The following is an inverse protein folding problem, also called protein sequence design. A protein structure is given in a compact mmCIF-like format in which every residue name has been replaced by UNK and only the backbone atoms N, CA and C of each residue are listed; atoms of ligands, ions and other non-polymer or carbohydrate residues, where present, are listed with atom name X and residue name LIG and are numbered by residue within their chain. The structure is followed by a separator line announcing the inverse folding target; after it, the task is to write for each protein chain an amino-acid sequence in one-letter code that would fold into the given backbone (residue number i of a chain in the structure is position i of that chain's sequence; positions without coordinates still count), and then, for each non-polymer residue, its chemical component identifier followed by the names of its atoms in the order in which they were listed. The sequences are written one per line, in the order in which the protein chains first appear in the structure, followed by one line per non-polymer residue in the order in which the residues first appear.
data_IF_632748493501
#
_entry.id   IF_632748493501
#
_cell.length_a   1.000
_cell.length_b   1.000
_cell.length_c   1.000
_cell.angle_alpha   90.00
_cell.angle_beta   90.00
_cell.angle_gamma   90.00
#
_symmetry.space_group_name_H-M   'P 1'
#
loop_
_entity.id
_entity.type
_entity.pdbx_description
1 polymer ?
#
# COMPACT_ATOMS: atom_id res chain seq x y z
N UNK A 1 -5.72 -23.99 9.38
CA UNK A 1 -4.99 -24.20 8.69
C UNK A 1 -3.81 -23.18 8.93
N UNK A 2 -2.33 -23.86 9.52
CA UNK A 2 -1.43 -23.12 9.53
C UNK A 2 -1.17 -23.22 8.17
N UNK A 3 -0.90 -21.73 7.66
CA UNK A 3 -0.46 -21.23 6.34
C UNK A 3 1.00 -21.08 5.95
N UNK A 4 1.84 -22.50 5.90
CA UNK A 4 3.42 -22.46 5.86
C UNK A 4 3.94 -21.16 5.26
N UNK A 5 4.97 -20.63 6.25
CA UNK A 5 5.62 -19.37 5.55
C UNK A 5 6.05 -19.23 4.61
N UNK A 6 6.43 -18.23 3.66
CA UNK A 6 6.61 -18.54 2.17
C UNK A 6 8.05 -18.84 1.75
N UNK A 7 9.12 -18.41 3.34
CA UNK A 7 9.90 -19.09 3.32
C UNK A 7 10.09 -20.82 3.48
N UNK A 8 9.48 -21.06 4.26
CA UNK A 8 9.56 -23.11 4.41
C UNK A 8 9.09 -23.03 3.17
N UNK A 9 7.68 -22.76 2.37
CA UNK A 9 7.85 -23.08 1.02
C UNK A 9 8.67 -23.14 -0.26
N UNK A 10 9.54 -22.48 -0.31
CA UNK A 10 10.44 -22.49 -0.62
C UNK A 10 12.27 -23.17 -0.80
N UNK A 11 12.08 -23.47 0.98
CA UNK A 11 13.20 -24.08 1.18
C UNK A 11 12.32 -25.70 1.01
N UNK A 12 11.71 -25.88 1.66
CA UNK A 12 11.01 -27.36 0.69
C UNK A 12 10.85 -27.83 -0.65
N UNK A 13 10.83 -26.60 -1.45
CA UNK A 13 11.06 -26.58 -3.15
C UNK A 13 11.97 -27.12 -3.47
N UNK A 14 13.15 -26.20 -2.88
CA UNK A 14 14.66 -26.18 -3.10
C UNK A 14 15.41 -27.48 -2.47
N UNK A 15 15.13 -28.13 -1.34
CA UNK A 15 15.24 -29.32 -1.02
C UNK A 15 14.62 -30.79 -2.10
N UNK A 16 13.88 -30.32 -2.15
CA UNK A 16 12.81 -31.48 -3.20
C UNK A 16 13.73 -31.44 -4.90
N UNK A 17 14.26 -30.39 -5.14
CA UNK A 17 14.75 -30.02 -6.50
C UNK A 17 16.28 -30.46 -6.16
N UNK A 18 16.97 -30.39 -5.38
CA UNK A 18 18.26 -31.01 -4.78
C UNK A 18 18.04 -32.57 -4.66
N UNK A 19 17.12 -33.16 -3.50
CA UNK A 19 16.87 -34.45 -3.60
C UNK A 19 16.78 -35.15 -4.93
N UNK A 20 15.96 -34.64 -6.03
CA UNK A 20 15.66 -35.13 -7.00
C UNK A 20 16.64 -35.38 -7.87
N UNK A 21 17.65 -34.47 -8.40
CA UNK A 21 19.07 -34.20 -8.88
C UNK A 21 19.63 -35.20 -8.37
N UNK A 22 20.10 -34.81 -7.23
CA UNK A 22 20.93 -36.38 -6.30
C UNK A 22 20.21 -37.41 -6.77
N UNK A 23 19.21 -38.03 -6.65
CA UNK A 23 18.66 -39.45 -7.38
C UNK A 23 18.83 -39.44 -8.42
N UNK A 24 18.36 -38.56 -9.28
CA UNK A 24 19.07 -38.64 -10.91
C UNK A 24 20.32 -39.18 -11.66
N UNK A 25 21.36 -38.31 -10.33
CA UNK A 25 22.62 -38.35 -10.55
C UNK A 25 23.09 -39.87 -10.09
N UNK A 26 22.61 -40.53 -9.05
CA UNK A 26 22.65 -41.70 -8.64
C UNK A 26 22.37 -42.55 -8.93
N UNK A 27 20.93 -42.89 -9.60
CA UNK A 27 20.59 -43.65 -10.89
C UNK A 27 21.50 -43.92 -11.95
N UNK A 28 21.49 -42.49 -12.22
CA UNK A 28 22.98 -42.71 -13.86
C UNK A 28 24.13 -43.47 -13.01
N UNK A 29 24.22 -43.13 -11.95
CA UNK A 29 26.07 -43.75 -11.29
C UNK A 29 25.86 -45.11 -11.25
N UNK A 30 24.46 -45.60 -10.51
CA UNK A 30 24.88 -46.88 -10.19
C UNK A 30 23.96 -47.91 -11.42
N UNK A 31 23.10 -47.61 -12.44
CA UNK A 31 22.78 -48.43 -12.92
C UNK A 31 23.44 -48.12 -14.58
N UNK A 32 23.83 -47.16 -15.32
CA UNK A 32 24.40 -46.70 -16.13
C UNK A 32 25.61 -47.37 -16.22
N UNK A 33 26.24 -45.59 -15.52
CA UNK A 33 27.94 -46.42 -15.44
C UNK A 33 28.82 -47.66 -15.59
N UNK A 34 28.33 -48.64 -15.11
CA UNK A 34 28.90 -49.81 -14.37
C UNK A 34 28.30 -50.83 -15.59
N UNK A 35 27.21 -50.94 -16.59
CA UNK A 35 27.33 -51.62 -17.55
C UNK A 35 27.95 -51.15 -18.94
N UNK A 36 28.36 -49.56 -18.96
CA UNK A 36 29.23 -48.82 -19.97
C UNK A 36 30.39 -49.59 -19.74
N UNK A 37 31.07 -49.93 -18.39
CA UNK A 37 32.40 -49.80 -18.32
C UNK A 37 32.72 -51.31 -18.96
N UNK A 38 31.88 -52.56 -18.29
CA UNK A 38 32.17 -53.78 -18.36
C UNK A 38 32.12 -54.09 -19.86
N UNK A 39 30.99 -53.08 -20.56
CA UNK A 39 31.15 -53.70 -22.04
C UNK A 39 32.31 -53.42 -22.90
N UNK A 40 32.75 -51.96 -22.28
CA UNK A 40 33.72 -51.41 -22.87
C UNK A 40 35.28 -52.20 -22.76
N UNK A 41 35.09 -53.30 -20.86
CA UNK A 41 35.95 -53.76 -21.24
C UNK A 41 36.46 -54.83 -21.68
N UNK A 42 35.46 -56.02 -21.78
CA UNK A 42 34.49 -57.03 -22.41
C UNK A 42 35.49 -56.38 -23.92
N UNK A 43 35.26 -55.49 -24.77
CA UNK A 43 35.68 -54.98 -25.89
C UNK A 43 37.54 -54.94 -26.01
N UNK A 44 38.24 -54.51 -25.10
CA UNK A 44 39.40 -54.58 -25.16
C UNK A 44 40.27 -56.25 -24.99
N UNK A 45 39.67 -57.07 -24.91
CA UNK A 45 39.64 -58.27 -25.57
C UNK A 45 40.73 -59.00 -23.42
N UNK A 46 40.40 -58.09 -22.61
CA UNK A 46 41.04 -58.52 -21.36
C UNK A 46 40.23 -59.06 -20.13
N UNK A 47 40.90 -60.69 -20.42
CA UNK A 47 39.91 -62.00 -19.43
C UNK A 47 41.21 -62.11 -17.78
N UNK A 48 41.74 -61.52 -17.53
CA UNK A 48 42.05 -61.95 -16.63
C UNK A 48 41.01 -61.33 -15.61
N UNK A 49 40.56 -62.00 -14.88
CA UNK A 49 39.88 -61.75 -13.66
C UNK A 49 40.21 -60.61 -12.46
N UNK A 50 41.79 -60.73 -12.16
CA UNK A 50 42.63 -59.77 -11.47
C UNK A 50 42.28 -58.69 -11.70
N UNK A 51 42.67 -58.41 -13.06
CA UNK A 51 42.40 -57.04 -13.62
C UNK A 51 41.17 -56.16 -14.13
N UNK A 52 40.19 -57.12 -14.64
CA UNK A 52 38.75 -56.03 -14.17
C UNK A 52 38.45 -56.32 -12.94
N UNK A 53 38.72 -57.00 -11.80
CA UNK A 53 37.75 -56.45 -10.45
C UNK A 53 38.98 -55.02 -10.12
N UNK A 54 40.33 -55.13 -10.00
CA UNK A 54 41.05 -54.37 -10.02
C UNK A 54 40.07 -52.81 -10.63
N UNK A 55 40.49 -52.41 -11.79
CA UNK A 55 39.65 -51.90 -12.59
C UNK A 55 38.25 -51.39 -12.18
N UNK A 56 37.60 -52.19 -12.05
CA UNK A 56 36.14 -52.05 -11.66
C UNK A 56 35.92 -51.49 -10.29
N UNK A 57 36.82 -51.67 -9.23
CA UNK A 57 37.09 -51.09 -8.07
C UNK A 57 37.24 -49.66 -8.13
N UNK A 58 38.29 -49.83 -8.81
CA UNK A 58 39.28 -48.40 -9.18
C UNK A 58 37.90 -47.69 -9.64
N UNK A 59 37.34 -47.62 -10.51
CA UNK A 59 36.29 -46.88 -11.66
C UNK A 59 35.43 -46.44 -10.39
N UNK A 60 34.99 -47.45 -9.40
CA UNK A 60 33.75 -47.63 -8.45
C UNK A 60 34.12 -46.42 -7.63
N UNK A 61 35.30 -46.51 -6.69
CA UNK A 61 36.00 -45.15 -6.38
C UNK A 61 36.06 -43.88 -6.86
N UNK A 62 36.20 -43.89 -7.71
CA UNK A 62 36.80 -42.24 -8.24
C UNK A 62 35.37 -42.00 -8.57
N UNK A 63 34.31 -43.02 -9.41
CA UNK A 63 33.10 -42.05 -9.10
C UNK A 63 32.21 -41.85 -8.34
N UNK A 64 32.84 -42.46 -6.82
CA UNK A 64 31.98 -42.56 -6.22
C UNK A 64 32.37 -41.19 -5.26
N UNK A 65 33.25 -40.65 -5.30
CA UNK A 65 34.19 -39.81 -5.05
C UNK A 65 33.64 -38.15 -5.78
N UNK A 66 33.33 -38.58 -6.76
CA UNK A 66 33.13 -37.65 -8.38
C UNK A 66 31.64 -37.02 -7.85
N UNK A 67 30.99 -38.17 -7.26
CA UNK A 67 29.74 -37.86 -7.02
C UNK A 67 29.43 -37.39 -5.81
N UNK A 68 29.93 -37.90 -4.76
CA UNK A 68 29.75 -37.45 -3.08
C UNK A 68 30.38 -35.79 -2.89
N UNK A 69 31.05 -35.51 -4.37
CA UNK A 69 31.91 -33.55 -4.23
C UNK A 69 31.32 -32.89 -5.41
N UNK A 70 30.07 -33.80 -5.84
CA UNK A 70 29.20 -32.98 -7.13
C UNK A 70 28.06 -33.19 -6.11
N UNK A 71 27.62 -33.57 -5.09
CA UNK A 71 26.13 -34.07 -4.56
C UNK A 71 27.05 -32.73 -3.43
N UNK A 72 28.45 -32.99 -2.91
CA UNK A 72 28.09 -31.74 -1.55
C UNK A 72 28.79 -30.46 -2.00
N UNK A 73 28.65 -30.09 -3.41
CA UNK A 73 28.97 -28.56 -4.01
C UNK A 73 27.08 -28.17 -4.06
N UNK A 74 26.61 -28.98 -4.87
CA UNK A 74 25.06 -29.10 -4.70
C UNK A 74 24.43 -28.19 -3.98
N UNK A 75 24.63 -29.26 -2.74
CA UNK A 75 23.88 -28.88 -1.47
C UNK A 75 24.40 -27.38 -0.99
N UNK A 76 25.58 -27.16 -0.68
CA UNK A 76 26.28 -26.39 -0.38
C UNK A 76 25.87 -24.90 -1.19
N UNK A 77 25.41 -24.91 -2.55
CA UNK A 77 25.08 -23.70 -3.62
C UNK A 77 23.52 -23.95 -3.70
N UNK A 78 23.18 -24.61 -3.53
CA UNK A 78 21.21 -25.01 -3.28
C UNK A 78 21.37 -23.93 -1.95
N UNK A 79 22.09 -24.35 -0.49
CA UNK A 79 21.64 -23.59 0.80
C UNK A 79 21.75 -22.37 0.83
N UNK A 80 23.19 -21.87 0.14
CA UNK A 80 23.56 -20.53 -0.69
C UNK A 80 22.53 -19.81 -1.26
N UNK A 81 21.75 -20.43 -2.27
CA UNK A 81 21.19 -19.44 -2.82
C UNK A 81 19.88 -19.45 -2.28
N UNK A 82 19.60 -20.54 -1.33
CA UNK A 82 17.97 -20.45 -0.61
C UNK A 82 18.37 -19.42 0.39
N UNK A 83 18.99 -19.33 1.24
CA UNK A 83 19.56 -18.22 2.36
C UNK A 83 19.54 -16.70 1.45
N UNK A 84 20.01 -16.81 0.95
CA UNK A 84 20.01 -15.38 -0.30
C UNK A 84 18.77 -15.04 -0.47
N UNK A 85 17.82 -15.90 -1.14
CA UNK A 85 16.54 -15.70 -1.41
C UNK A 85 16.07 -15.60 -0.35
N UNK A 86 15.79 -16.41 0.44
CA UNK A 86 15.19 -15.70 2.12
C UNK A 86 15.40 -14.25 2.47
N UNK A 87 16.74 -13.97 2.73
CA UNK A 87 16.70 -13.08 3.10
C UNK A 87 16.98 -11.80 2.00
N UNK A 88 16.67 -11.63 1.05
CA UNK A 88 16.57 -10.71 0.10
C UNK A 88 15.09 -10.69 -1.00
N UNK A 89 14.27 -11.57 -0.87
CA UNK A 89 13.16 -11.66 -1.27
C UNK A 89 11.72 -11.42 -0.40
N UNK A 90 11.98 -12.54 0.80
CA UNK A 90 10.99 -13.31 1.28
C UNK A 90 10.82 -12.92 2.36
N UNK A 91 11.74 -11.74 2.99
CA UNK A 91 11.58 -11.29 4.03
C UNK A 91 10.79 -9.65 4.10
N UNK A 92 12.09 -9.16 3.01
CA UNK A 92 11.14 -7.76 2.60
C UNK A 92 9.56 -7.48 2.36
N UNK A 93 9.47 -8.50 1.96
CA UNK A 93 7.97 -8.89 1.73
C UNK A 93 7.42 -9.02 2.76
N UNK A 94 7.71 -9.82 3.41
CA UNK A 94 6.85 -10.30 4.76
C UNK A 94 7.01 -8.68 5.64
N UNK A 95 8.06 -8.44 5.40
CA UNK A 95 7.86 -7.07 6.53
C UNK A 95 7.24 -6.02 5.51
N UNK A 96 6.48 -5.84 4.08
CA UNK A 96 5.94 -5.30 3.54
C UNK A 96 4.20 -5.67 3.90
N UNK A 97 3.95 -6.81 4.47
CA UNK A 97 2.61 -7.39 4.93
C UNK A 97 2.37 -6.93 6.07
N UNK A 98 3.18 -7.23 7.02
CA UNK A 98 3.46 -6.32 8.33
C UNK A 98 3.13 -5.26 8.46
N UNK A 99 3.50 -4.51 7.91
CA UNK A 99 3.59 -2.75 7.18
C UNK A 99 1.59 -2.59 7.10
N UNK A 100 1.23 -3.10 5.88
CA UNK A 100 -0.01 -3.13 5.26
C UNK A 100 -0.58 -3.50 6.56
N UNK A 101 -0.54 -4.49 7.17
CA UNK A 101 -1.58 -4.89 8.39
C UNK A 101 -1.61 -3.96 9.71
N UNK A 102 -0.33 -3.19 9.67
CA UNK A 102 -0.03 -1.87 10.74
C UNK A 102 -1.15 -1.10 9.99
N UNK A 103 -1.26 -0.55 8.29
CA UNK A 103 -1.79 0.50 8.07
C UNK A 103 -3.79 0.19 8.00
N UNK A 104 -3.66 -1.63 8.30
CA UNK A 104 -5.01 -1.59 8.45
C UNK A 104 -5.86 -1.73 9.30
N UNK A 105 -4.71 -1.55 10.79
CA UNK A 105 -4.82 -1.60 12.23
C UNK A 105 -5.33 -0.36 12.38
N UNK A 106 -5.77 0.89 11.77
CA UNK A 106 -5.29 2.48 11.28
C UNK A 106 -3.81 3.12 12.08
N UNK A 107 -2.94 2.93 11.88
CA UNK A 107 -1.59 3.18 12.04
C UNK A 107 -1.35 3.80 10.91
N UNK A 108 -0.82 4.72 10.63
CA UNK A 108 -0.69 5.57 9.26
C UNK A 108 1.05 5.93 9.33
N UNK A 109 1.46 6.30 10.38
CA UNK A 109 2.80 6.75 10.86
C UNK A 109 4.18 5.80 10.48
N UNK A 110 3.53 4.88 9.47
CA UNK A 110 4.91 3.73 9.41
C UNK A 110 5.72 3.93 8.03
N UNK A 111 6.92 3.69 7.88
CA UNK A 111 7.55 4.39 7.06
C UNK A 111 8.12 3.30 6.36
N UNK A 112 7.91 2.43 5.32
CA UNK A 112 8.65 1.26 4.26
C UNK A 112 9.91 1.63 4.05
N UNK A 113 10.71 0.97 4.39
CA UNK A 113 12.27 1.29 4.13
C UNK A 113 12.37 0.42 2.38
N UNK A 114 13.13 0.88 1.81
CA UNK A 114 13.28 0.20 0.51
C UNK A 114 14.35 -0.60 1.06
N UNK A 115 14.27 -1.54 0.13
CA UNK A 115 15.27 -3.16 0.11
C UNK A 115 16.84 -2.88 -0.41
N UNK A 116 16.70 -2.43 -1.43
CA UNK A 116 17.75 -1.58 -2.58
C UNK A 116 17.74 -2.84 -3.17
N UNK A 117 17.05 -4.07 -3.26
CA UNK A 117 17.08 -5.50 -4.04
C UNK A 117 16.77 -5.73 -5.16
N UNK A 118 15.63 -5.18 -5.51
CA UNK A 118 15.21 -5.32 -6.70
C UNK A 118 14.13 -3.97 -6.89
N UNK A 119 14.00 -3.94 -8.22
CA UNK A 119 13.28 -2.09 -8.43
C UNK A 119 11.71 -2.66 -8.12
N UNK A 120 11.05 -3.84 -8.32
CA UNK A 120 9.68 -4.28 -8.22
C UNK A 120 10.00 -4.13 -6.65
N UNK A 121 10.58 -5.12 -5.83
CA UNK A 121 10.42 -4.56 -4.62
C UNK A 121 10.02 -2.86 -4.08
N UNK A 122 10.80 -2.34 -4.29
CA UNK A 122 11.33 -0.78 -3.94
C UNK A 122 10.30 -0.54 -4.64
N UNK A 123 9.70 -0.78 -5.63
CA UNK A 123 8.50 -0.04 -6.41
C UNK A 123 6.98 -0.13 -4.95
N UNK A 124 7.03 -1.14 -5.20
CA UNK A 124 6.13 -1.55 -4.17
C UNK A 124 6.21 -0.97 -2.72
N UNK A 125 7.38 -1.20 -2.22
CA UNK A 125 7.39 -0.54 -0.81
C UNK A 125 6.93 0.83 -0.81
N UNK A 126 7.10 1.79 -2.26
CA UNK A 126 7.28 2.96 -2.66
C UNK A 126 5.80 3.29 -2.24
N UNK A 127 5.10 2.19 -3.02
CA UNK A 127 3.26 2.64 -3.16
C UNK A 127 3.18 2.22 -2.29
N UNK A 128 3.52 1.20 -1.17
CA UNK A 128 2.88 1.41 0.05
C UNK A 128 2.98 2.55 1.12
N UNK A 129 3.92 2.83 1.20
CA UNK A 129 4.59 4.43 1.91
C UNK A 129 3.60 5.57 1.53
N UNK A 130 3.65 5.63 0.03
CA UNK A 130 2.51 6.57 -0.80
C UNK A 130 1.50 6.34 -0.20
N UNK A 131 0.91 4.99 0.09
CA UNK A 131 -0.48 4.96 0.22
C UNK A 131 -0.76 5.51 2.15
N UNK A 132 0.41 4.79 2.13
CA UNK A 132 0.14 5.26 4.24
C UNK A 132 -0.03 6.74 4.54
N UNK A 133 1.24 7.40 3.77
CA UNK A 133 1.01 9.15 3.85
C UNK A 133 -0.26 9.82 3.34
N UNK A 134 -0.97 9.61 2.41
CA UNK A 134 -2.08 9.77 1.83
C UNK A 134 -3.12 9.05 2.89
N UNK A 135 -3.37 8.04 3.38
CA UNK A 135 -4.45 7.64 4.34
C UNK A 135 -3.59 8.66 5.91
N UNK A 136 -3.08 8.74 5.99
CA UNK A 136 -2.31 9.87 7.52
C UNK A 136 -2.57 11.25 6.39
N UNK A 137 -2.61 11.70 6.09
CA UNK A 137 -2.96 13.17 5.58
C UNK A 137 -4.91 13.12 5.59
N UNK A 138 -5.45 12.55 5.04
CA UNK A 138 -6.40 12.62 5.53
C UNK A 138 -7.38 12.16 6.53
N UNK A 139 -6.85 11.41 7.26
CA UNK A 139 -7.12 11.08 9.17
C UNK A 139 -6.84 12.10 10.00
N UNK A 140 -5.94 13.13 9.50
CA UNK A 140 -5.69 14.53 10.08
C UNK A 140 -6.01 15.65 9.51
N UNK A 141 -6.46 15.38 8.65
CA UNK A 141 -7.45 16.29 7.86
C UNK A 141 -9.46 16.44 8.72
N UNK A 142 -9.53 14.53 8.60
CA UNK A 142 -10.61 14.33 9.35
C UNK A 142 -10.86 15.00 10.79
N UNK A 143 -9.71 14.69 11.37
CA UNK A 143 -9.39 15.09 12.86
C UNK A 143 -9.66 16.33 13.38
N UNK A 144 -8.85 17.07 12.78
CA UNK A 144 -8.65 18.66 12.75
C UNK A 144 -10.60 19.27 12.11
N UNK A 145 -10.76 18.74 11.20
CA UNK A 145 -12.25 18.89 10.41
C UNK A 145 -13.29 18.56 12.25
N UNK A 146 -13.28 17.20 12.77
CA UNK A 146 -14.19 17.07 13.82
C UNK A 146 -13.86 18.13 14.74
N UNK A 147 -12.21 18.71 15.75
CA UNK A 147 -12.23 19.10 16.17
C UNK A 147 -12.70 20.27 16.38
N UNK A 148 -12.79 21.22 14.90
CA UNK A 148 -12.97 22.80 14.67
C UNK A 148 -14.71 22.54 14.86
N UNK A 149 -15.42 21.51 14.35
CA UNK A 149 -16.93 21.82 14.45
C UNK A 149 -17.05 21.15 16.06
N UNK A 150 -16.46 20.52 16.27
CA UNK A 150 -17.11 20.81 18.18
C UNK A 150 -16.69 21.76 18.97
N UNK A 151 -15.41 22.64 18.39
CA UNK A 151 -15.40 24.35 19.17
C UNK A 151 -16.66 25.08 18.83
N UNK A 152 -16.99 25.26 17.43
CA UNK A 152 -18.01 25.65 16.56
C UNK A 152 -19.43 25.60 16.88
N UNK A 153 -19.89 24.40 17.33
CA UNK A 153 -20.99 23.93 18.39
C UNK A 153 -21.12 23.95 19.16
N UNK A 154 -19.94 24.24 20.13
CA UNK A 154 -19.89 24.57 21.53
C UNK A 154 -20.17 25.97 22.08
N UNK A 155 -20.04 26.65 21.27
CA UNK A 155 -20.16 28.34 21.46
C UNK A 155 -22.07 28.63 21.43
N UNK A 156 -22.40 27.78 20.33
CA UNK A 156 -23.99 28.46 20.22
C UNK A 156 -24.97 27.53 21.24
N UNK A 157 -24.70 26.06 21.48
CA UNK A 157 -24.87 25.13 22.44
C UNK A 157 -24.93 25.89 23.61
N UNK A 158 -23.93 26.05 24.23
CA UNK A 158 -23.66 27.13 25.33
C UNK A 158 -24.56 28.53 25.83
N UNK A 159 -24.46 29.13 24.62
CA UNK A 159 -25.28 30.35 24.50
C UNK A 159 -27.49 29.88 24.82
N UNK A 160 -27.37 29.00 23.77
CA UNK A 160 -28.93 28.46 24.21
C UNK A 160 -29.31 28.35 25.69
N UNK A 161 -27.92 27.31 25.95
CA UNK A 161 -28.44 26.78 27.37
C UNK A 161 -28.01 27.97 28.72
N UNK A 162 -27.45 29.24 28.07
CA UNK A 162 -27.44 30.31 29.43
C UNK A 162 -28.61 30.94 29.02
N UNK A 163 -29.29 31.19 28.03
CA UNK A 163 -30.45 31.68 27.95
C UNK A 163 -32.09 31.22 28.67
N UNK A 164 -31.88 29.75 28.12
CA UNK A 164 -32.69 28.68 28.94
C UNK A 164 -32.55 28.97 30.37
N UNK A 165 -31.39 28.63 31.00
CA UNK A 165 -31.25 28.59 32.27
C UNK A 165 -31.47 30.31 32.84
N UNK A 166 -31.12 31.35 32.43
CA UNK A 166 -31.18 32.31 32.51
C UNK A 166 -33.03 32.67 32.44
N UNK A 167 -33.67 32.20 31.52
CA UNK A 167 -35.01 32.51 31.70
C UNK A 167 -35.88 31.47 32.59
N UNK A 168 -35.53 30.24 33.11
CA UNK A 168 -35.91 29.34 33.92
C UNK A 168 -35.67 30.35 35.78
N UNK A 169 -34.59 30.85 35.97
CA UNK A 169 -34.27 31.30 37.26
C UNK A 169 -34.76 32.62 37.49
N UNK A 170 -35.71 33.27 36.23
CA UNK A 170 -35.89 34.87 35.91
C UNK A 170 -35.38 36.19 36.21
N UNK A 171 -33.79 35.38 35.24
CA UNK A 171 -32.84 36.57 35.27
C UNK A 171 -32.43 37.17 33.82
N UNK A 172 -32.96 36.31 33.16
CA UNK A 172 -33.44 36.84 31.74
C UNK A 172 -34.88 37.12 31.38
N UNK A 173 -34.90 38.38 30.92
CA UNK A 173 -36.34 38.04 30.75
C UNK A 173 -36.92 37.73 29.67
N UNK A 174 -38.41 37.19 29.53
CA UNK A 174 -39.13 36.82 28.51
C UNK A 174 -39.23 37.77 27.57
N UNK A 175 -38.34 38.57 26.55
CA UNK A 175 -38.66 39.59 25.61
C UNK A 175 -38.38 38.94 24.48
N UNK A 176 -38.71 39.92 23.13
CA UNK A 176 -38.53 39.67 21.83
C UNK A 176 -36.98 39.41 21.55
N UNK A 177 -36.25 40.31 22.25
CA UNK A 177 -34.83 39.96 21.52
C UNK A 177 -34.18 39.26 22.15
N UNK A 178 -34.44 38.36 23.58
CA UNK A 178 -34.38 37.11 24.27
C UNK A 178 -34.39 35.53 23.08
N UNK A 179 -35.77 35.82 22.51
CA UNK A 179 -36.21 35.05 21.20
C UNK A 179 -35.47 34.58 20.32
N UNK A 180 -34.90 36.10 19.75
CA UNK A 180 -34.40 36.67 18.31
C UNK A 180 -32.85 36.27 18.63
N UNK A 181 -32.42 36.38 19.69
CA UNK A 181 -30.99 35.42 20.18
C UNK A 181 -31.19 34.54 19.88
N UNK A 182 -31.85 33.38 20.78
CA UNK A 182 -32.01 32.07 20.57
C UNK A 182 -32.54 31.32 18.79
N UNK A 183 -33.15 32.30 18.43
CA UNK A 183 -33.69 32.04 17.33
C UNK A 183 -32.18 31.98 15.82
N UNK A 184 -31.39 33.32 16.45
CA UNK A 184 -30.07 33.50 15.73
C UNK A 184 -29.20 32.10 15.82
N UNK A 185 -28.99 31.53 17.05
CA UNK A 185 -28.08 30.59 17.77
C UNK A 185 -28.63 29.10 16.63
N UNK A 186 -29.56 29.06 16.75
CA UNK A 186 -30.57 28.02 15.79
C UNK A 186 -30.28 27.69 14.79
N UNK A 187 -30.61 29.39 14.04
CA UNK A 187 -29.71 29.36 12.93
C UNK A 187 -28.35 28.65 12.27
N UNK A 188 -27.66 29.66 13.07
CA UNK A 188 -26.14 29.20 13.28
C UNK A 188 -25.93 27.59 13.24
N UNK A 189 -27.05 26.97 14.28
CA UNK A 189 -26.76 25.12 14.25
C UNK A 189 -27.51 25.10 13.01
N UNK A 190 -28.11 25.20 12.04
CA UNK A 190 -28.30 24.49 10.67
C UNK A 190 -28.22 24.91 9.61
N UNK A 191 -27.14 26.25 9.86
CA UNK A 191 -26.10 26.22 8.62
C UNK A 191 -24.85 25.72 8.32
N UNK A 192 -24.53 25.62 9.83
CA UNK A 192 -23.80 24.67 9.96
C UNK A 192 -23.90 22.92 9.87
N UNK A 193 -24.66 22.59 10.07
CA UNK A 193 -25.45 20.99 9.61
C UNK A 193 -25.60 20.76 8.46
N UNK A 194 -25.78 21.69 7.63
CA UNK A 194 -26.12 21.87 6.03
C UNK A 194 -24.44 21.83 5.58
N UNK A 195 -24.10 22.82 6.05
CA UNK A 195 -22.71 22.85 5.65
C UNK A 195 -21.69 21.28 5.32
N UNK A 196 -21.85 21.05 6.64
CA UNK A 196 -21.79 19.62 6.90
C UNK A 196 -21.80 18.44 5.65
N UNK A 197 -23.26 18.87 5.62
CA UNK A 197 -24.03 17.72 4.51
C UNK A 197 -23.10 17.51 2.99
N UNK A 198 -22.87 19.25 3.04
CA UNK A 198 -22.41 19.73 1.81
C UNK A 198 -20.96 19.01 1.63
N UNK A 199 -20.13 19.36 2.53
CA UNK A 199 -18.74 18.84 2.94
C UNK A 199 -18.91 17.19 2.24
N UNK A 200 -19.42 16.68 3.08
CA UNK A 200 -19.48 14.64 3.39
C UNK A 200 -20.21 14.27 2.12
N UNK A 201 -21.19 15.24 0.91
CA UNK A 201 -21.64 14.89 0.18
C UNK A 201 -20.89 15.06 -1.28
N UNK A 202 -19.68 15.91 -0.95
CA UNK A 202 -18.66 15.96 -2.21
C UNK A 202 -17.64 14.91 -2.03
N UNK A 203 -16.60 14.74 -0.51
CA UNK A 203 -15.93 13.69 -0.50
C UNK A 203 -16.49 12.40 -0.85
N UNK A 204 -17.78 12.14 -1.16
CA UNK A 204 -18.58 10.82 -2.15
C UNK A 204 -18.41 11.15 -3.49
N UNK A 205 -18.84 12.07 -3.89
CA UNK A 205 -18.69 12.89 -5.58
C UNK A 205 -17.26 12.41 -5.71
N UNK A 206 -16.11 13.17 -5.27
CA UNK A 206 -14.88 13.63 -5.74
C UNK A 206 -14.60 12.15 -6.38
N UNK A 207 -14.77 10.66 -5.33
CA UNK A 207 -14.63 10.05 -5.65
C UNK A 207 -15.21 9.22 -6.91
N UNK A 208 -16.04 9.46 -8.16
CA UNK A 208 -16.51 9.45 -9.14
C UNK A 208 -16.51 10.80 -9.80
N UNK A 209 -15.88 11.72 -10.07
CA UNK A 209 -15.46 12.82 -10.42
C UNK A 209 -14.44 12.52 -11.86
N UNK A 210 -15.86 13.09 -13.23
CA UNK A 210 -14.59 12.58 -14.42
C UNK A 210 -14.39 13.92 -14.51
N UNK A 211 -12.66 14.26 -14.85
CA UNK A 211 -12.59 15.83 -14.67
C UNK A 211 -12.62 16.73 -16.61
N UNK A 212 -13.39 17.25 -16.54
CA UNK A 212 -13.43 17.73 -18.56
C UNK A 212 -12.81 19.15 -18.44
N UNK A 213 -12.45 18.98 -19.43
CA UNK A 213 -11.83 20.84 -19.93
C UNK A 213 -12.98 21.46 -19.70
N UNK A 214 -12.95 22.73 -19.05
CA UNK A 214 -13.60 24.12 -18.62
C UNK A 214 -12.88 25.31 -19.35
N UNK A 215 -13.39 26.47 -19.90
CA UNK A 215 -13.02 27.63 -19.80
C UNK A 215 -13.40 28.75 -18.57
N UNK A 216 -12.08 28.53 -17.87
CA UNK A 216 -12.11 29.14 -16.66
C UNK A 216 -12.46 30.69 -16.72
N UNK A 217 -12.96 31.42 -17.71
CA UNK A 217 -13.04 32.44 -17.65
C UNK A 217 -14.86 32.71 -18.06
N UNK A 218 -15.22 31.68 -17.95
CA UNK A 218 -16.79 31.30 -18.49
C UNK A 218 -17.43 31.00 -17.03
N UNK A 219 -16.44 30.23 -16.36
CA UNK A 219 -16.96 29.26 -15.15
C UNK A 219 -16.44 30.75 -14.16
N UNK A 220 -15.54 31.67 -13.98
CA UNK A 220 -15.77 32.61 -13.40
C UNK A 220 -16.88 33.51 -13.70
N UNK A 221 -17.09 34.14 -14.89
CA UNK A 221 -18.29 34.90 -15.00
C UNK A 221 -19.86 34.22 -14.58
N UNK A 222 -19.92 32.47 -14.43
CA UNK A 222 -21.31 32.03 -14.48
C UNK A 222 -21.11 32.03 -12.38
N UNK A 223 -20.11 31.97 -11.46
CA UNK A 223 -19.58 32.27 -10.61
C UNK A 223 -19.86 33.61 -10.11
N UNK A 224 -19.50 35.03 -10.56
CA UNK A 224 -19.58 36.08 -10.04
C UNK A 224 -21.29 36.14 -10.89
N UNK A 225 -22.05 36.22 -11.70
CA UNK A 225 -23.22 36.42 -11.99
C UNK A 225 -24.27 35.54 -10.62
N UNK A 226 -23.68 34.33 -10.31
CA UNK A 226 -24.64 33.72 -9.39
C UNK A 226 -24.00 34.89 -7.80
N UNK A 227 -23.26 35.24 -7.44
CA UNK A 227 -22.94 36.00 -6.37
C UNK A 227 -23.08 37.69 -6.08
N UNK A 228 -23.41 38.14 -7.12
CA UNK A 228 -23.52 39.35 -7.63
C UNK A 228 -24.93 39.62 -6.76
N UNK A 229 -26.08 38.77 -6.50
CA UNK A 229 -27.28 39.36 -5.81
C UNK A 229 -26.81 39.38 -4.18
N UNK A 230 -25.98 38.82 -4.00
CA UNK A 230 -25.81 38.42 -2.05
C UNK A 230 -24.69 39.93 -2.09
N UNK A 231 -23.42 40.06 -2.72
CA UNK A 231 -23.16 41.39 -2.85
C UNK A 231 -23.27 42.85 -2.62
N UNK A 232 -24.65 43.28 -3.64
CA UNK A 232 -25.39 44.46 -3.97
C UNK A 232 -26.28 44.69 -2.46
N UNK A 233 -26.79 43.28 -2.05
CA UNK A 233 -27.28 43.40 -0.63
C UNK A 233 -26.77 43.98 0.64
N UNK A 234 -25.00 43.94 0.42
CA UNK A 234 -24.34 44.18 1.13
C UNK A 234 -23.61 45.58 0.93
N UNK A 235 -23.74 46.06 -0.12
CA UNK A 235 -23.50 47.52 -1.05
C UNK A 235 -22.05 47.41 -1.49
N UNK A 236 -21.20 45.96 -1.70
CA UNK A 236 -20.18 45.84 -1.98
C UNK A 236 -20.60 45.24 -3.62
N UNK A 237 -19.47 46.14 -4.23
CA UNK A 237 -19.46 45.97 -6.05
C UNK A 237 -18.70 44.53 -5.98
N UNK A 238 -19.11 43.69 -7.10
CA UNK A 238 -18.73 42.27 -6.75
C UNK A 238 -18.30 42.72 -9.07
N UNK A 239 -16.74 42.78 -9.37
CA UNK A 239 -16.56 42.69 -10.73
C UNK A 239 -15.29 41.66 -11.46
N UNK A 240 -15.65 40.73 -12.38
CA UNK A 240 -15.12 39.99 -13.05
C UNK A 240 -14.31 40.86 -13.71
N UNK A 241 -12.81 40.91 -14.17
CA UNK A 241 -12.05 41.51 -15.12
C UNK A 241 -11.71 40.25 -16.02
N UNK A 242 -11.93 39.71 -17.01
CA UNK A 242 -11.55 38.80 -18.13
C UNK A 242 -10.33 38.86 -18.23
N UNK A 243 -9.52 37.48 -18.22
CA UNK A 243 -7.86 37.47 -18.75
C UNK A 243 -7.87 37.42 -19.58
N UNK A 244 -7.16 38.60 -20.36
CA UNK A 244 -6.60 38.46 -21.90
C UNK A 244 -5.99 37.44 -22.74
N UNK A 245 -7.06 37.25 -23.88
CA UNK A 245 -6.95 36.02 -24.63
C UNK A 245 -5.27 35.90 -25.17
N UNK A 246 -4.70 35.18 -23.88
CA UNK A 246 -3.26 33.81 -24.09
C UNK A 246 -4.24 32.86 -24.48
N UNK A 247 -3.83 31.82 -25.09
CA UNK A 247 -4.04 30.12 -25.06
C UNK A 247 -3.05 30.05 -23.76
N UNK A 248 -4.14 30.18 -22.94
CA UNK A 248 -3.53 30.08 -21.44
C UNK A 248 -3.81 28.26 -21.05
N UNK A 249 -2.61 27.60 -20.36
CA UNK A 249 -2.68 26.34 -20.44
C UNK A 249 -4.02 25.79 -20.21
N UNK A 250 -4.54 24.70 -20.46
CA UNK A 250 -5.45 23.63 -20.79
C UNK A 250 -5.24 23.27 -19.24
N UNK A 251 -6.40 23.92 -18.29
CA UNK A 251 -5.87 23.63 -16.65
C UNK A 251 -7.39 22.64 -16.61
N UNK A 252 -6.50 21.54 -16.37
CA UNK A 252 -7.53 20.53 -15.97
C UNK A 252 -8.09 21.39 -14.50
N UNK A 253 -8.82 21.82 -13.64
CA UNK A 253 -9.49 21.34 -12.56
C UNK A 253 -9.33 20.36 -11.94
N UNK A 254 -8.24 20.04 -10.92
CA UNK A 254 -8.20 18.74 -10.00
C UNK A 254 -9.04 19.14 -8.82
N UNK A 255 -10.16 18.74 -8.67
CA UNK A 255 -11.05 19.15 -7.09
C UNK A 255 -10.04 18.59 -6.04
N UNK A 256 -8.96 19.81 -5.62
CA UNK A 256 -7.72 19.08 -4.75
C UNK A 256 -8.64 19.82 -3.61
N UNK A 257 -9.14 19.56 -2.48
CA UNK A 257 -9.90 20.25 -1.39
C UNK A 257 -11.13 20.13 -0.68
#
# INVERSE_FOLDING_TARGET
MRSRSLATRVLVVQVLVVAAGAAALAVTALVVAPGLFHHHLAMTGESSPAVQEHAEQAFASAFGLSLAVATGVSVLVAGAVSWFLVRRVVHPVEDLADAVDTIAGGRFEIRVPTSGFSTEVDRLAAAVDGMAGRLAATEATRTRLLADLAHELRTPVATLEAYVDGLEDGVVPVEAQSWQTMRDQLGRLRRLAADLREVATAEEQTLRADPEPVHADRLAAAAVAAAAPAFAATGVGLRHTPSGAAPGPRTTVRGDR
#
